data_IF_549603920625
#
_entry.id   IF_549603920625
#
_cell.length_a   1.000
_cell.length_b   1.000
_cell.length_c   1.000
_cell.angle_alpha   90.00
_cell.angle_beta   90.00
_cell.angle_gamma   90.00
#
_symmetry.space_group_name_H-M   'P 1'
#
loop_
_entity.id
_entity.type
_entity.pdbx_description
1 polymer ?
#
# COMPACT_ATOMS: atom_id res chain seq x y z
N UNK A 1 45.90 -15.47 12.14
CA UNK A 1 44.68 -15.16 13.19
C UNK A 1 43.93 -13.99 12.81
N UNK A 2 44.91 -12.65 12.92
CA UNK A 2 44.63 -11.84 12.40
C UNK A 2 43.45 -11.53 11.26
N UNK A 3 43.94 -12.07 10.64
CA UNK A 3 43.46 -12.02 8.71
C UNK A 3 41.76 -12.79 9.07
N UNK A 4 41.41 -13.28 9.52
CA UNK A 4 40.04 -13.91 9.83
C UNK A 4 38.93 -12.92 10.79
N UNK A 5 39.85 -12.25 11.88
CA UNK A 5 38.89 -11.05 12.74
C UNK A 5 38.67 -9.93 11.51
N UNK A 6 39.38 -9.87 10.81
CA UNK A 6 39.09 -8.50 9.75
C UNK A 6 38.41 -8.77 8.90
N UNK A 7 38.61 -9.93 8.40
CA UNK A 7 37.39 -10.74 7.31
C UNK A 7 36.04 -10.71 8.02
N UNK A 8 35.83 -11.36 9.31
CA UNK A 8 34.55 -11.63 9.73
C UNK A 8 33.73 -10.01 10.04
N UNK A 9 34.63 -9.00 10.46
CA UNK A 9 34.46 -7.39 10.95
C UNK A 9 33.81 -6.74 9.49
N UNK A 10 34.15 -7.32 7.94
CA UNK A 10 33.85 -6.85 6.90
C UNK A 10 32.96 -7.24 6.60
N UNK A 11 32.55 -8.65 6.56
CA UNK A 11 31.21 -8.97 6.48
C UNK A 11 29.93 -8.48 7.29
N UNK A 12 30.46 -8.27 8.61
CA UNK A 12 28.55 -7.52 9.51
C UNK A 12 28.88 -6.04 8.64
N UNK A 13 30.11 -5.61 8.66
CA UNK A 13 29.63 -4.18 7.56
C UNK A 13 29.29 -3.78 6.49
N UNK A 14 29.37 -4.94 5.68
CA UNK A 14 28.91 -4.98 4.38
C UNK A 14 27.49 -5.65 4.53
N UNK A 15 26.68 -6.53 4.60
CA UNK A 15 25.50 -6.33 5.75
C UNK A 15 24.32 -5.36 6.36
N UNK A 16 25.20 -4.26 6.92
CA UNK A 16 24.59 -2.99 7.73
C UNK A 16 24.49 -2.47 6.32
N UNK A 17 25.26 -1.99 5.35
CA UNK A 17 24.80 -1.16 4.11
C UNK A 17 24.00 -1.60 3.37
N UNK A 18 23.59 -3.07 3.18
CA UNK A 18 22.63 -3.85 2.20
C UNK A 18 21.48 -3.16 3.04
N UNK A 19 21.18 -3.57 3.83
CA UNK A 19 20.08 -3.09 5.09
C UNK A 19 19.70 -1.31 4.89
N UNK A 20 20.38 -0.77 5.05
CA UNK A 20 20.17 0.92 4.69
C UNK A 20 19.81 1.49 3.38
N UNK A 21 20.76 0.31 2.25
CA UNK A 21 20.53 0.54 1.08
C UNK A 21 18.42 -0.21 0.65
N UNK A 22 18.17 -0.93 1.11
CA UNK A 22 16.75 -1.25 0.80
C UNK A 22 16.08 -0.60 2.24
N UNK A 23 16.33 -0.07 3.53
CA UNK A 23 15.37 0.88 3.83
C UNK A 23 15.15 2.27 2.62
N UNK A 24 16.42 2.66 2.27
CA UNK A 24 15.87 3.93 1.24
C UNK A 24 15.17 3.67 -0.09
N UNK A 25 15.39 2.40 -0.26
CA UNK A 25 13.99 2.13 -1.71
C UNK A 25 12.57 1.82 -0.90
N UNK A 26 12.63 1.06 0.65
CA UNK A 26 11.11 1.63 0.92
C UNK A 26 10.59 3.26 1.11
N UNK A 27 11.88 4.29 1.30
CA UNK A 27 11.41 5.65 1.26
C UNK A 27 11.07 6.01 0.06
N UNK A 28 11.25 5.33 -1.34
CA UNK A 28 10.62 5.67 -2.45
C UNK A 28 8.89 5.08 -2.65
N UNK A 29 8.78 3.79 -2.31
CA UNK A 29 8.03 2.91 -2.12
C UNK A 29 6.64 3.84 -0.87
N UNK A 30 7.73 4.49 0.01
CA UNK A 30 6.23 5.05 0.65
C UNK A 30 5.55 6.43 0.00
N UNK A 31 5.78 6.53 -1.36
CA UNK A 31 5.02 7.22 -2.13
C UNK A 31 3.60 6.77 -2.55
N UNK A 32 3.98 5.19 -2.71
CA UNK A 32 2.41 5.11 -3.00
C UNK A 32 1.77 3.78 -1.99
N UNK A 33 1.28 4.63 -1.39
CA UNK A 33 0.46 3.57 -0.14
C UNK A 33 -0.58 3.37 0.29
N UNK A 34 -1.43 2.70 -0.14
CA UNK A 34 -2.91 2.37 0.99
C UNK A 34 -3.07 1.94 2.09
N UNK A 35 -3.55 2.63 3.01
CA UNK A 35 -3.53 2.28 4.28
C UNK A 35 -5.54 2.24 4.59
N UNK A 36 -5.85 1.36 5.05
CA UNK A 36 -7.10 1.13 5.22
C UNK A 36 -7.41 1.48 7.36
N UNK A 37 -8.18 2.53 7.53
CA UNK A 37 -8.65 2.47 8.81
C UNK A 37 -9.84 2.60 9.10
N UNK A 38 -10.06 2.67 10.21
CA UNK A 38 -11.81 2.92 10.82
C UNK A 38 -12.51 3.92 10.00
N UNK A 39 -11.71 4.85 10.42
CA UNK A 39 -12.41 6.16 9.56
C UNK A 39 -12.46 6.31 8.23
N UNK A 40 -11.54 5.76 7.39
CA UNK A 40 -11.83 5.71 6.17
C UNK A 40 -10.67 5.42 5.19
N UNK A 41 -10.04 5.49 4.29
CA UNK A 41 -9.47 4.93 2.88
C UNK A 41 -8.66 6.31 3.10
N UNK A 42 -7.07 5.85 2.93
CA UNK A 42 -5.72 6.86 2.54
C UNK A 42 -5.48 6.13 1.75
N UNK A 43 -4.95 6.97 0.65
CA UNK A 43 -4.72 6.63 -0.66
C UNK A 43 -3.47 7.67 -1.03
N UNK A 44 -1.75 7.31 -1.13
CA UNK A 44 -1.23 8.29 -1.58
C UNK A 44 -0.81 7.66 -2.72
N UNK A 45 -0.24 8.58 -4.09
CA UNK A 45 0.16 8.43 -5.30
C UNK A 45 1.11 9.30 -5.82
N UNK A 46 2.36 9.13 -5.17
CA UNK A 46 3.56 10.08 -5.78
C UNK A 46 3.25 10.99 -4.81
N UNK A 47 2.83 12.21 -5.11
CA UNK A 47 2.33 13.61 -3.90
C UNK A 47 0.96 13.75 -4.04
N UNK A 48 0.28 12.94 -4.67
CA UNK A 48 -1.26 13.17 -4.33
C UNK A 48 -1.33 12.29 -3.50
N UNK A 49 -2.41 12.95 -2.11
CA UNK A 49 -3.05 12.29 -1.21
C UNK A 49 -4.48 12.37 -1.07
N UNK A 50 -5.19 11.22 -1.07
CA UNK A 50 -6.86 10.99 -1.16
C UNK A 50 -7.04 10.39 0.21
N UNK A 51 -7.96 10.92 0.69
CA UNK A 51 -8.12 10.62 2.23
C UNK A 51 -9.86 10.91 1.93
N UNK A 52 -10.37 9.72 1.94
CA UNK A 52 -12.02 9.06 1.66
C UNK A 52 -12.38 8.67 3.13
N UNK A 53 -13.64 8.96 3.31
CA UNK A 53 -14.45 8.50 4.57
C UNK A 53 -15.24 7.73 4.22
N UNK A 54 -15.17 6.74 4.71
CA UNK A 54 -16.30 5.70 4.26
C UNK A 54 -17.73 5.87 4.12
N UNK A 55 -18.26 6.94 4.79
CA UNK A 55 -19.62 7.66 5.10
C UNK A 55 -19.88 7.80 3.55
N UNK A 56 -18.44 8.64 3.07
CA UNK A 56 -18.56 9.01 1.69
C UNK A 56 -18.22 8.24 0.13
N UNK A 57 -18.07 6.78 0.79
CA UNK A 57 -18.03 5.37 -0.28
C UNK A 57 -19.48 5.07 -0.68
N UNK A 58 -19.60 4.99 -2.08
CA UNK A 58 -20.87 4.36 -2.31
C UNK A 58 -20.59 3.02 -2.65
N UNK A 59 -19.35 2.66 -3.65
CA UNK A 59 -19.38 1.15 -3.75
C UNK A 59 -18.24 0.98 -3.92
N UNK A 60 -17.45 -0.37 -4.17
CA UNK A 60 -16.32 -0.75 -4.47
C UNK A 60 -16.88 -1.84 -5.20
N UNK A 61 -16.32 -1.76 -6.74
CA UNK A 61 -16.00 -2.92 -7.74
C UNK A 61 -14.81 -2.94 -8.33
N UNK A 62 -14.53 -4.13 -8.87
CA UNK A 62 -13.10 -4.20 -10.06
C UNK A 62 -13.24 -3.98 -11.19
N UNK A 63 -12.82 -3.52 -11.96
CA UNK A 63 -12.89 -3.43 -13.11
C UNK A 63 -12.16 -4.18 -13.73
N UNK A 64 -12.54 -5.28 -14.20
CA UNK A 64 -11.73 -6.59 -15.20
C UNK A 64 -10.90 -6.40 -16.13
N UNK A 65 -11.69 -5.12 -17.13
CA UNK A 65 -11.10 -5.00 -18.83
C UNK A 65 -9.97 -4.03 -17.99
N UNK A 66 -9.81 -3.43 -17.40
CA UNK A 66 -8.58 -2.63 -17.24
C UNK A 66 -8.07 -3.02 -15.29
N UNK A 67 -8.00 -4.22 -14.96
CA UNK A 67 -7.72 -4.78 -13.51
C UNK A 67 -7.48 -3.30 -12.64
N UNK A 68 -8.13 -2.96 -12.45
CA UNK A 68 -8.32 -1.80 -11.32
C UNK A 68 -9.40 -1.94 -10.48
N UNK A 69 -9.02 -1.59 -9.16
CA UNK A 69 -10.61 -1.39 -8.48
C UNK A 69 -11.13 0.16 -8.38
N UNK A 70 -12.03 0.10 -8.44
CA UNK A 70 -12.73 1.97 -8.43
C UNK A 70 -13.63 2.24 -7.13
N UNK A 71 -13.48 2.86 -6.87
CA UNK A 71 -14.20 3.37 -5.84
C UNK A 71 -14.82 4.76 -5.57
N UNK A 72 -16.65 4.59 -6.16
CA UNK A 72 -17.86 5.37 -6.07
C UNK A 72 -17.75 6.36 -4.94
N UNK A 73 -17.63 7.48 -5.39
CA UNK A 73 -17.53 8.27 -4.09
C UNK A 73 -19.15 9.17 -4.16
N UNK A 74 -19.72 9.54 -3.57
CA UNK A 74 -20.92 10.30 -3.00
C UNK A 74 -20.41 12.04 -3.58
N UNK A 75 -20.99 11.90 -4.71
CA UNK A 75 -21.18 13.73 -5.57
C UNK A 75 -20.14 13.53 -6.06
N UNK A 76 -18.69 12.76 -5.78
CA UNK A 76 -17.31 13.58 -7.04
C UNK A 76 -16.88 11.99 -7.87
N UNK A 77 -15.90 12.29 -8.54
CA UNK A 77 -15.36 11.25 -9.06
C UNK A 77 -15.18 10.08 -8.60
N UNK A 78 -15.49 9.44 -9.43
CA UNK A 78 -14.80 7.41 -9.06
C UNK A 78 -13.55 7.50 -8.97
N UNK A 79 -12.75 6.95 -7.65
CA UNK A 79 -11.46 6.91 -7.80
C UNK A 79 -10.87 5.75 -8.28
N UNK A 80 -10.12 5.68 -8.89
CA UNK A 80 -9.52 4.29 -9.64
C UNK A 80 -8.12 4.45 -9.29
N UNK A 81 -7.86 2.55 -8.44
CA UNK A 81 -6.74 2.22 -7.70
C UNK A 81 -6.12 1.57 -8.66
N UNK A 82 -5.12 1.14 -9.14
CA UNK A 82 -4.35 -0.16 -9.62
C UNK A 82 -3.29 -1.06 -8.63
N UNK A 83 -3.71 -2.38 -9.19
CA UNK A 83 -3.31 -3.01 -7.77
C UNK A 83 -1.73 -3.19 -7.85
N UNK A 84 -1.34 -1.82 -7.77
CA UNK A 84 0.33 -2.02 -7.43
C UNK A 84 0.58 -2.38 -5.86
N UNK A 85 -0.61 -2.01 -5.31
CA UNK A 85 -0.35 -1.88 -3.44
C UNK A 85 -0.09 -3.34 -3.21
N UNK A 86 0.62 -3.79 -2.09
CA UNK A 86 1.07 -5.16 -1.24
C UNK A 86 0.90 -5.79 -2.44
N UNK A 87 1.60 -5.96 -3.27
CA UNK A 87 1.87 -7.40 -4.39
C UNK A 87 0.00 -8.38 -4.51
N UNK A 88 -1.18 -7.57 -3.92
CA UNK A 88 -2.09 -8.17 -4.09
C UNK A 88 -2.74 -7.80 -5.36
N UNK A 89 -3.34 -8.84 -6.42
CA UNK A 89 -3.98 -8.60 -7.37
C UNK A 89 -4.96 -7.99 -7.27
N UNK A 90 -5.82 -7.24 -8.19
CA UNK A 90 -7.19 -6.61 -8.43
C UNK A 90 -7.78 -7.15 -7.30
N UNK A 91 -8.44 -8.20 -7.57
CA UNK A 91 -9.69 -9.16 -6.93
C UNK A 91 -9.16 -8.90 -5.30
N UNK A 92 -7.94 -9.72 -5.16
CA UNK A 92 -7.45 -9.77 -3.56
C UNK A 92 -7.30 -8.35 -2.90
N UNK A 93 -7.27 -7.05 -3.88
CA UNK A 93 -7.51 -5.31 -3.21
C UNK A 93 -8.99 -5.29 -3.02
N UNK A 94 -10.04 -5.39 -4.25
CA UNK A 94 -11.35 -5.51 -3.78
C UNK A 94 -11.93 -6.55 -2.50
N UNK A 95 -11.57 -7.49 -2.56
CA UNK A 95 -12.01 -8.74 -1.37
C UNK A 95 -11.61 -7.92 -0.01
N UNK A 96 -10.29 -7.73 0.51
CA UNK A 96 -9.33 -6.28 1.46
C UNK A 96 -10.42 -5.45 1.55
N UNK A 97 -10.75 -4.49 0.72
CA UNK A 97 -11.78 -3.32 1.12
C UNK A 97 -12.69 -3.48 1.17
N UNK A 98 -14.21 -4.67 0.88
CA UNK A 98 -14.79 -5.17 0.95
C UNK A 98 -14.92 -5.43 2.32
N UNK A 99 -14.38 -6.48 2.44
CA UNK A 99 -14.23 -7.29 4.04
C UNK A 99 -14.12 -5.78 4.77
N UNK A 100 -13.38 -4.82 5.03
CA UNK A 100 -12.97 -3.77 5.92
C UNK A 100 -14.31 -2.75 5.74
N UNK A 101 -15.09 -2.77 4.59
CA UNK A 101 -15.88 -1.61 4.92
C UNK A 101 -17.17 -2.25 5.65
N UNK A 102 -17.70 -4.02 5.35
CA UNK A 102 -18.53 -5.11 6.00
C UNK A 102 -18.21 -4.62 6.94
N UNK A 103 -16.75 -5.04 7.92
CA UNK A 103 -16.77 -4.76 9.34
C UNK A 103 -16.83 -3.03 10.00
N UNK A 104 -16.76 -2.26 9.30
CA UNK A 104 -16.66 -0.65 10.02
C UNK A 104 -18.41 -0.58 10.01
N UNK A 105 -19.40 -0.70 9.09
CA UNK A 105 -19.97 -0.91 9.02
C UNK A 105 -20.83 -1.87 10.22
N UNK A 106 -20.44 -3.06 10.26
CA UNK A 106 -21.28 -3.90 11.60
C UNK A 106 -21.10 -3.33 12.94
N UNK A 107 -19.63 -2.42 13.40
CA UNK A 107 -19.54 -1.92 14.16
C UNK A 107 -20.13 -0.57 14.66
#
# INVERSE_FOLDING_TARGET
VWVVVVACLAAVLGWGLSVVRTRRRSHLASRYYLDLSAEGLALAEGEARHQIAWAEVEGIWVDEERIQVVIERKGEEPLRIEPRYGGLGAYGLAEYLGSTLQNVLDS
#
